data_IF_725735652990
#
_entry.id   IF_725735652990
#
_cell.length_a   1.000
_cell.length_b   1.000
_cell.length_c   1.000
_cell.angle_alpha   90.00
_cell.angle_beta   90.00
_cell.angle_gamma   90.00
#
_symmetry.space_group_name_H-M   'P 1'
#
loop_
_entity.id
_entity.type
_entity.pdbx_description
1 polymer ?
#
# COMPACT_ATOMS: atom_id res chain seq x y z
N UNK A 1 -6.14 -0.47 12.30
CA UNK A 1 -6.19 -0.69 11.34
C UNK A 1 -6.75 0.47 10.84
N UNK A 2 -6.20 0.72 10.03
CA UNK A 2 -5.45 2.35 9.04
C UNK A 2 -6.04 1.88 7.65
N UNK A 3 -7.23 3.27 7.15
CA UNK A 3 -7.33 3.38 5.78
C UNK A 3 -6.66 4.72 5.10
N UNK A 4 -5.67 3.99 4.64
CA UNK A 4 -4.88 5.11 3.53
C UNK A 4 -5.08 5.23 2.14
N UNK A 5 -5.69 7.04 1.56
CA UNK A 5 -5.62 7.32 0.23
C UNK A 5 -4.65 6.64 -0.50
N UNK A 6 -4.86 6.78 -1.78
CA UNK A 6 -4.33 6.38 -3.41
C UNK A 6 -3.21 6.85 -3.76
N UNK A 7 -2.95 8.32 -3.34
CA UNK A 7 -2.35 9.51 -3.53
C UNK A 7 -0.91 9.12 -3.69
N UNK A 8 -0.93 9.51 -1.80
CA UNK A 8 0.59 9.18 -1.03
C UNK A 8 0.36 8.49 -0.16
N UNK A 9 -0.66 7.81 0.61
CA UNK A 9 -1.18 7.07 1.59
C UNK A 9 -1.21 7.99 2.54
N UNK A 10 -2.08 8.83 2.84
CA UNK A 10 -2.52 9.65 3.39
C UNK A 10 -3.58 8.94 4.21
N UNK A 11 -3.67 8.77 5.76
CA UNK A 11 -4.41 8.28 6.11
C UNK A 11 -6.01 9.31 6.47
N UNK A 12 -6.97 8.56 6.13
CA UNK A 12 -8.17 8.78 5.94
C UNK A 12 -8.88 8.59 7.30
N UNK A 13 -8.38 7.16 7.92
CA UNK A 13 -9.15 6.94 8.91
C UNK A 13 -8.23 5.83 9.59
N UNK A 14 -8.64 6.01 11.05
CA UNK A 14 -7.55 4.97 11.88
C UNK A 14 -8.74 5.01 12.82
N UNK A 15 -7.90 3.24 13.65
CA UNK A 15 -9.09 2.84 14.93
C UNK A 15 -7.83 1.87 15.36
N UNK A 16 -8.10 1.50 16.76
CA UNK A 16 -7.98 0.30 17.66
C UNK A 16 -8.76 -0.94 17.62
N UNK A 17 -8.52 -1.96 16.97
CA UNK A 17 -9.50 -3.11 16.83
C UNK A 17 -9.32 -4.07 17.92
N UNK A 18 -10.09 -4.91 18.64
CA UNK A 18 -9.96 -5.57 19.62
C UNK A 18 -10.59 -7.16 19.59
N UNK A 19 -9.77 -8.24 19.11
CA UNK A 19 -10.58 -9.45 18.51
C UNK A 19 -10.43 -10.20 19.70
N UNK A 20 -11.50 -11.14 19.95
CA UNK A 20 -11.41 -11.79 20.60
C UNK A 20 -11.00 -13.48 20.46
N UNK A 21 -10.87 -14.30 21.19
CA UNK A 21 -10.27 -15.30 20.37
C UNK A 21 -11.46 -16.42 19.32
N UNK A 22 -11.09 -16.44 18.23
CA UNK A 22 -11.72 -16.90 17.16
C UNK A 22 -12.35 -15.70 16.63
N UNK A 23 -12.67 -15.08 16.75
CA UNK A 23 -13.27 -13.80 16.07
C UNK A 23 -12.87 -13.29 14.76
N UNK A 24 -13.96 -12.95 14.15
CA UNK A 24 -13.87 -12.19 12.83
C UNK A 24 -14.34 -10.85 12.36
N UNK A 25 -13.99 -10.13 12.40
CA UNK A 25 -14.31 -8.80 12.28
C UNK A 25 -14.53 -8.07 11.04
N UNK A 26 -15.74 -7.98 10.29
CA UNK A 26 -16.09 -7.24 9.11
C UNK A 26 -16.74 -5.78 9.07
N UNK A 27 -16.12 -5.39 7.97
CA UNK A 27 -17.09 -3.68 7.34
C UNK A 27 -16.91 -4.22 5.57
N UNK A 28 -17.76 -2.62 5.71
CA UNK A 28 -17.72 -2.64 4.08
C UNK A 28 -17.33 -0.85 4.20
N UNK A 29 -16.75 -0.91 3.14
CA UNK A 29 -16.43 0.91 2.73
C UNK A 29 -17.86 1.09 1.06
N UNK A 30 -18.41 2.04 1.51
CA UNK A 30 -19.04 2.43 0.50
C UNK A 30 -19.16 3.61 0.52
N UNK A 31 -19.87 4.45 -0.63
CA UNK A 31 -19.92 6.07 -1.04
C UNK A 31 -21.70 6.03 -0.59
N UNK A 32 -22.33 7.06 -0.20
CA UNK A 32 -23.40 7.43 0.13
C UNK A 32 -23.62 9.01 0.24
N UNK A 33 -22.87 9.73 -1.11
CA UNK A 33 -22.89 10.53 -2.03
C UNK A 33 -22.15 11.79 -1.02
N UNK A 34 -21.78 11.98 0.09
CA UNK A 34 -20.78 12.76 0.65
C UNK A 34 -19.40 12.09 0.80
N UNK A 35 -19.18 11.38 -0.03
CA UNK A 35 -17.21 10.70 0.16
C UNK A 35 -17.72 9.54 0.64
N UNK A 36 -16.35 8.15 1.06
CA UNK A 36 -16.29 7.36 1.09
C UNK A 36 -16.90 7.14 2.89
N UNK A 37 -17.65 6.11 3.18
CA UNK A 37 -17.48 5.93 4.48
C UNK A 37 -17.80 3.97 4.67
N UNK A 38 -16.80 4.20 5.92
CA UNK A 38 -16.85 2.62 6.58
C UNK A 38 -18.35 2.21 7.52
N UNK A 39 -18.64 1.30 6.97
CA UNK A 39 -19.80 0.35 7.31
C UNK A 39 -19.24 -0.45 8.10
N UNK A 40 -19.88 -0.95 9.61
CA UNK A 40 -19.31 -1.45 10.59
C UNK A 40 -20.75 -2.17 11.45
N UNK A 41 -21.02 -3.33 10.67
CA UNK A 41 -21.90 -4.32 11.41
C UNK A 41 -22.00 -4.83 12.40
N UNK A 42 -20.51 -4.89 12.60
CA UNK A 42 -19.76 -5.97 13.45
C UNK A 42 -19.26 -4.99 14.71
N UNK A 43 -19.36 -5.88 16.01
CA UNK A 43 -19.92 -5.40 17.28
C UNK A 43 -18.89 -5.66 18.32
N UNK A 44 -17.45 -6.39 17.06
CA UNK A 44 -16.12 -6.62 18.04
C UNK A 44 -15.71 -4.95 18.80
N UNK A 45 -15.02 -4.72 19.88
CA UNK A 45 -14.25 -4.31 20.00
C UNK A 45 -13.49 -2.75 19.71
N UNK A 46 -14.20 -1.88 19.87
CA UNK A 46 -12.90 -0.66 19.03
C UNK A 46 -12.75 0.44 19.72
N UNK A 47 -11.70 1.32 19.54
CA UNK A 47 -11.53 2.36 19.96
C UNK A 47 -10.90 3.86 18.98
N UNK A 48 -11.53 4.61 18.92
CA UNK A 48 -13.36 4.98 19.38
C UNK A 48 -14.35 3.49 19.68
N UNK A 49 -14.74 3.67 20.07
CA UNK A 49 -15.96 2.05 20.14
C UNK A 49 -17.02 2.51 18.47
N UNK A 50 -16.36 1.94 17.89
CA UNK A 50 -17.42 2.72 16.33
C UNK A 50 -18.51 1.71 16.15
N UNK A 51 -19.00 1.21 16.60
CA UNK A 51 -20.11 -0.24 16.70
C UNK A 51 -21.25 1.15 17.25
N UNK A 52 -21.33 1.97 18.27
CA UNK A 52 -22.48 2.57 19.17
C UNK A 52 -22.14 3.82 18.62
N UNK A 53 -21.19 4.58 18.14
CA UNK A 53 -20.95 6.13 16.98
C UNK A 53 -21.85 5.76 15.74
N UNK A 54 -22.90 6.53 15.70
CA UNK A 54 -23.09 7.42 14.89
C UNK A 54 -23.70 6.04 13.97
N UNK A 55 -24.78 5.61 14.34
CA UNK A 55 -25.45 3.99 13.85
C UNK A 55 -24.77 2.61 13.22
N UNK A 56 -23.02 3.03 13.61
CA UNK A 56 -21.58 2.43 12.94
C UNK A 56 -21.30 2.70 11.36
N UNK A 57 -21.68 3.90 11.08
CA UNK A 57 -21.50 4.70 10.23
C UNK A 57 -20.25 5.55 10.55
N UNK A 58 -18.95 5.43 10.26
CA UNK A 58 -17.67 6.19 10.61
C UNK A 58 -17.18 7.03 8.85
N UNK A 59 -17.36 8.11 8.55
CA UNK A 59 -16.91 9.03 7.65
C UNK A 59 -15.37 9.14 7.25
N UNK A 60 -14.76 8.92 5.79
CA UNK A 60 -13.86 9.34 5.78
C UNK A 60 -13.15 10.62 5.97
N UNK A 61 -11.75 10.79 6.50
CA UNK A 61 -11.66 12.24 6.99
C UNK A 61 -10.30 12.61 5.53
N UNK A 62 -10.19 14.00 5.41
CA UNK A 62 -9.56 14.82 4.15
C UNK A 62 -8.89 15.83 5.20
N UNK A 63 -8.37 15.38 6.51
CA UNK A 63 -7.92 16.07 7.34
C UNK A 63 -5.90 16.27 7.22
N UNK A 64 -6.20 14.80 7.09
CA UNK A 64 -4.04 14.47 6.63
C UNK A 64 -4.11 15.13 5.27
N UNK A 65 -4.50 15.83 4.44
CA UNK A 65 -4.30 16.37 2.97
C UNK A 65 -4.82 17.56 2.09
N UNK A 66 -5.15 18.23 3.77
CA UNK A 66 -6.17 19.56 3.78
C UNK A 66 -5.56 20.52 4.65
N UNK A 67 -5.70 22.01 4.19
CA UNK A 67 -5.20 23.05 4.75
C UNK A 67 -3.46 22.83 5.36
N UNK A 68 -3.19 22.53 6.06
CA UNK A 68 -1.96 22.97 6.32
C UNK A 68 -0.80 21.61 6.28
N UNK A 69 -1.46 20.82 5.69
CA UNK A 69 -1.37 19.29 5.55
C UNK A 69 -0.86 18.54 3.78
N UNK A 70 -1.72 20.05 2.85
CA UNK A 70 -1.58 19.84 1.55
C UNK A 70 -0.79 19.37 0.77
N UNK A 71 -0.46 18.17 0.35
CA UNK A 71 0.64 17.50 -0.51
C UNK A 71 0.65 17.72 -2.11
N UNK A 72 0.78 18.63 -2.67
CA UNK A 72 -0.04 18.74 -3.53
C UNK A 72 -0.78 17.95 -4.79
N UNK A 73 -1.23 17.22 -4.20
CA UNK A 73 -2.20 16.06 -4.20
C UNK A 73 -3.91 17.07 -4.52
N UNK A 74 -5.32 16.38 -5.21
CA UNK A 74 -6.38 16.16 -5.09
C UNK A 74 -6.82 16.72 -3.26
N UNK A 75 -7.78 17.93 -2.65
CA UNK A 75 -7.56 18.18 -1.75
C UNK A 75 -9.33 17.71 -0.89
N UNK A 76 -9.92 17.35 -2.05
CA UNK A 76 -11.50 16.70 -1.78
C UNK A 76 -11.59 15.30 -1.51
N UNK A 77 -12.87 15.16 -0.63
CA UNK A 77 -13.05 13.61 0.12
C UNK A 77 -12.75 12.77 -1.03
N UNK A 78 -13.08 13.17 -2.30
CA UNK A 78 -13.27 11.63 -3.13
C UNK A 78 -12.44 11.54 -3.55
N UNK A 79 -10.66 11.98 -3.35
CA UNK A 79 -9.16 11.24 -3.45
C UNK A 79 -9.21 9.80 -2.38
N UNK A 80 -10.10 10.23 -1.16
CA UNK A 80 -10.40 8.86 -0.48
C UNK A 80 -11.19 7.78 -1.18
N UNK A 81 -11.61 7.44 -2.07
CA UNK A 81 -12.36 6.69 -2.88
C UNK A 81 -11.38 5.36 -3.40
N UNK A 82 -10.33 5.91 -3.44
CA UNK A 82 -9.23 4.79 -3.59
C UNK A 82 -8.25 5.04 -2.37
N UNK A 83 -7.64 3.38 -2.25
CA UNK A 83 -6.22 3.57 -1.55
C UNK A 83 -6.42 1.95 -0.99
N UNK A 84 -5.43 1.98 0.19
CA UNK A 84 -4.94 0.33 0.79
C UNK A 84 -5.40 0.49 1.98
N UNK A 85 -5.76 -0.33 2.84
CA UNK A 85 -5.81 -0.63 4.64
C UNK A 85 -4.68 -1.55 4.63
N UNK A 86 -4.54 -1.23 6.31
CA UNK A 86 -3.43 -1.85 6.89
C UNK A 86 -3.82 -2.21 8.33
N UNK A 87 -3.58 -3.82 8.96
CA UNK A 87 -3.97 -4.17 10.40
C UNK A 87 -2.74 -5.02 10.53
N UNK A 88 -2.18 -3.99 11.90
CA UNK A 88 -0.90 -4.14 12.33
C UNK A 88 -1.22 -4.79 13.84
N UNK A 89 -0.93 -5.96 13.55
CA UNK A 89 -1.03 -6.48 14.95
C UNK A 89 -0.47 -6.05 16.35
N UNK A 90 -0.73 -5.39 17.18
CA UNK A 90 -0.07 -4.51 18.08
C UNK A 90 0.39 -5.59 19.34
N UNK A 91 -0.55 -6.47 19.42
CA UNK A 91 -0.14 -7.69 20.59
C UNK A 91 -1.83 -8.71 21.02
N UNK A 92 -0.89 -9.71 21.45
CA UNK A 92 -2.17 -10.31 22.11
C UNK A 92 -2.37 -10.02 23.56
N UNK A 93 -4.05 -9.88 23.86
CA UNK A 93 -4.62 -9.43 24.86
C UNK A 93 -4.32 -10.62 25.71
N UNK A 94 -4.37 -10.24 27.25
CA UNK A 94 -4.37 -11.17 28.58
C UNK A 94 -4.93 -10.07 29.88
N UNK A 95 -4.84 -11.10 31.05
CA UNK A 95 -6.09 -10.80 31.78
C UNK A 95 -7.03 -10.38 31.59
N UNK A 96 -7.43 -8.86 32.38
CA UNK A 96 -8.91 -8.57 32.01
C UNK A 96 -9.28 -7.78 30.61
N UNK A 97 -8.11 -7.65 30.08
CA UNK A 97 -8.85 -7.14 28.58
C UNK A 97 -8.76 -8.05 27.77
N UNK A 98 -8.04 -9.25 27.98
CA UNK A 98 -9.16 -10.12 26.96
C UNK A 98 -10.26 -10.93 27.13
N UNK A 99 -10.41 -10.76 28.90
CA UNK A 99 -11.64 -10.77 29.24
C UNK A 99 -13.04 -9.83 28.70
N UNK A 100 -12.29 -8.53 28.75
CA UNK A 100 -13.35 -7.38 28.29
C UNK A 100 -13.94 -7.64 26.76
N UNK A 101 -12.75 -8.04 26.17
CA UNK A 101 -13.35 -8.15 24.47
C UNK A 101 -14.03 -9.65 24.52
N UNK A 102 -14.19 -10.54 25.20
CA UNK A 102 -14.96 -12.17 24.97
C UNK A 102 -16.58 -11.91 25.03
N UNK A 103 -16.75 -12.12 23.82
CA UNK A 103 -18.43 -12.17 23.83
C UNK A 103 -19.45 -13.20 24.51
N UNK A 104 -20.01 -12.63 24.92
CA UNK A 104 -21.27 -13.54 25.35
C UNK A 104 -22.06 -14.12 25.39
N UNK A 105 -23.03 -14.73 25.76
CA UNK A 105 -24.30 -15.96 25.04
C UNK A 105 -25.12 -14.88 24.13
N UNK A 106 -25.08 -13.50 24.48
CA UNK A 106 -25.70 -12.37 23.65
C UNK A 106 -25.41 -12.17 22.70
N UNK A 107 -23.56 -12.38 22.27
CA UNK A 107 -22.97 -12.38 21.03
C UNK A 107 -22.42 -10.84 21.00
N UNK A 108 -22.54 -9.96 21.88
CA UNK A 108 -21.79 -8.64 22.37
C UNK A 108 -20.78 -8.88 23.63
N UNK A 109 -19.22 -8.14 22.88
CA UNK A 109 -18.58 -8.33 23.92
C UNK A 109 -18.90 -7.74 25.42
N UNK A 110 -17.78 -8.18 26.28
CA UNK A 110 -18.42 -7.97 27.58
C UNK A 110 -18.29 -6.74 28.11
N UNK A 111 -16.96 -6.18 28.25
CA UNK A 111 -17.01 -4.57 28.60
C UNK A 111 -16.08 -3.42 27.35
N UNK A 112 -16.53 -3.18 26.56
CA UNK A 112 -15.68 -2.34 25.50
C UNK A 112 -14.99 -0.82 25.79
N UNK A 113 -15.73 -0.65 27.01
CA UNK A 113 -15.88 0.84 27.90
C UNK A 113 -14.69 0.50 28.73
N UNK A 114 -14.08 -0.55 28.91
CA UNK A 114 -12.77 -0.56 29.92
C UNK A 114 -11.65 -0.51 29.15
N UNK A 115 -11.97 -0.98 27.75
CA UNK A 115 -10.06 -0.37 26.77
C UNK A 115 -10.35 0.73 26.59
N UNK A 116 -11.42 1.86 26.60
CA UNK A 116 -11.25 3.55 26.23
C UNK A 116 -10.45 3.83 27.72
N UNK A 117 -10.74 3.19 28.41
CA UNK A 117 -9.93 3.65 30.00
C UNK A 117 -8.18 3.58 29.53
N UNK A 118 -8.11 2.65 29.57
CA UNK A 118 -6.44 1.87 28.85
C UNK A 118 -6.11 2.84 28.21
N UNK A 119 -6.55 3.84 27.41
CA UNK A 119 -5.89 4.88 26.67
C UNK A 119 -6.12 6.27 27.13
N UNK A 120 -6.65 6.80 28.45
CA UNK A 120 -7.04 7.72 29.08
C UNK A 120 -5.84 8.33 30.00
N UNK A 121 -5.80 9.36 29.88
CA UNK A 121 -4.46 10.06 30.44
C UNK A 121 -5.48 10.82 31.31
N UNK A 122 -5.04 10.90 32.40
CA UNK A 122 -5.35 11.45 34.00
C UNK A 122 -4.34 12.71 34.66
N UNK A 123 -4.44 13.60 33.94
CA UNK A 123 -3.51 14.67 34.65
C UNK A 123 -3.82 15.20 36.14
N UNK A 124 -3.05 14.78 37.23
CA UNK A 124 -2.91 14.38 38.82
C UNK A 124 -3.57 13.14 39.37
N UNK A 125 -3.58 12.19 38.39
CA UNK A 125 -3.83 11.14 38.72
C UNK A 125 -3.24 9.32 38.32
N UNK A 126 -3.80 8.59 38.01
CA UNK A 126 -2.90 7.52 37.38
C UNK A 126 -3.88 7.25 36.13
N UNK A 127 -2.97 7.73 34.84
CA UNK A 127 -3.57 7.36 33.79
C UNK A 127 -3.81 5.79 33.33
N UNK A 128 -4.73 5.84 32.40
CA UNK A 128 -4.40 4.20 31.98
C UNK A 128 -3.45 3.32 31.80
N UNK A 129 -3.47 2.24 31.62
CA UNK A 129 -2.26 1.24 31.28
C UNK A 129 -1.40 1.42 30.23
N UNK A 130 -2.26 1.31 28.58
CA UNK A 130 -1.76 1.43 27.47
C UNK A 130 -1.36 3.07 27.03
N UNK A 131 -1.84 3.81 27.55
CA UNK A 131 -1.31 5.49 27.26
C UNK A 131 -0.10 5.63 28.32
N UNK A 132 -0.19 5.37 29.57
CA UNK A 132 1.18 4.86 30.11
C UNK A 132 2.63 4.48 29.16
N UNK A 133 2.00 3.08 28.95
CA UNK A 133 3.26 2.77 28.01
C UNK A 133 3.47 2.86 26.55
N UNK A 134 2.89 3.86 26.11
CA UNK A 134 2.62 4.42 24.98
C UNK A 134 3.62 5.66 24.59
N UNK A 135 3.55 6.54 26.36
CA UNK A 135 4.40 7.49 26.48
C UNK A 135 5.43 7.19 27.36
N UNK A 136 5.78 6.23 27.41
CA UNK A 136 6.81 5.81 28.61
C UNK A 136 6.98 6.34 29.60
N UNK A 137 5.48 6.28 29.98
CA UNK A 137 5.13 6.76 31.79
C UNK A 137 6.00 5.33 32.80
N UNK A 138 7.48 5.67 33.12
CA UNK A 138 7.62 4.47 33.93
C UNK A 138 6.77 3.76 35.18
N UNK A 139 5.99 4.87 35.65
CA UNK A 139 4.99 4.17 37.07
C UNK A 139 4.11 3.09 36.40
N UNK A 140 4.39 1.85 36.74
CA UNK A 140 3.53 0.89 36.80
C UNK A 140 2.52 1.20 37.76
N UNK A 141 1.39 1.07 38.13
CA UNK A 141 0.49 0.47 38.99
C UNK A 141 1.29 -0.04 40.44
N UNK A 142 1.51 0.62 41.39
CA UNK A 142 1.87 0.20 42.27
C UNK A 142 1.87 -1.33 42.73
N UNK A 143 0.75 -1.85 42.67
CA UNK A 143 0.48 -3.37 42.42
C UNK A 143 0.85 -4.43 41.91
N UNK A 144 1.93 -3.97 40.31
CA UNK A 144 2.74 -5.22 39.80
C UNK A 144 4.36 -5.44 40.90
N UNK A 145 4.47 -6.63 40.73
CA UNK A 145 5.88 -7.04 41.03
C UNK A 145 6.47 -6.78 40.32
N UNK A 146 7.75 -6.26 40.98
CA UNK A 146 9.36 -6.07 40.61
C UNK A 146 9.65 -7.31 39.43
N UNK A 147 8.99 -6.52 37.89
CA UNK A 147 9.80 -7.50 36.33
C UNK A 147 8.49 -7.82 35.92
N UNK A 148 6.87 -7.88 36.61
CA UNK A 148 5.84 -7.96 35.89
C UNK A 148 5.84 -7.18 34.83
N UNK A 149 4.83 -7.37 33.74
CA UNK A 149 4.77 -5.89 32.39
C UNK A 149 3.38 -5.22 33.40
N UNK A 150 3.89 -3.51 32.76
CA UNK A 150 2.52 -2.87 33.41
C UNK A 150 1.08 -3.09 32.03
N UNK A 151 1.27 -3.91 31.27
CA UNK A 151 0.38 -3.95 30.27
C UNK A 151 -0.04 -5.10 30.31
N UNK A 152 -1.43 -5.16 30.13
CA UNK A 152 -1.68 -6.66 29.75
C UNK A 152 -2.25 -6.71 28.43
N UNK A 153 -1.11 -6.54 27.59
CA UNK A 153 -0.73 -7.00 26.16
C UNK A 153 0.31 -7.73 26.57
N UNK A 154 0.04 -8.39 25.30
CA UNK A 154 1.84 -9.43 25.19
C UNK A 154 2.45 -9.43 23.90
N UNK A 155 3.11 -9.90 23.45
CA UNK A 155 4.34 -9.90 22.03
C UNK A 155 2.97 -10.42 21.24
N UNK A 156 3.03 -10.14 19.85
CA UNK A 156 2.03 -9.71 18.71
C UNK A 156 2.68 -11.75 18.39
N UNK A 157 1.41 -12.49 18.14
CA UNK A 157 1.29 -13.61 17.79
C UNK A 157 1.60 -13.82 16.42
N UNK A 158 1.42 -13.08 15.25
CA UNK A 158 1.65 -13.29 14.24
C UNK A 158 0.06 -14.41 13.77
N UNK A 159 -0.83 -14.14 14.25
CA UNK A 159 -2.12 -14.74 13.89
C UNK A 159 -3.06 -14.24 13.39
N UNK A 160 -2.84 -13.10 12.70
CA UNK A 160 -4.28 -12.29 11.95
C UNK A 160 -3.91 -12.61 10.45
N UNK A 161 -4.91 -12.99 9.43
CA UNK A 161 -5.52 -13.21 8.37
C UNK A 161 -6.43 -12.76 7.90
N UNK A 162 -6.29 -12.29 6.75
CA UNK A 162 -7.24 -11.08 6.17
C UNK A 162 -8.01 -11.27 4.18
N UNK A 163 -8.75 -10.90 4.25
CA UNK A 163 -9.06 -10.52 2.66
C UNK A 163 -10.20 -9.35 2.28
N UNK A 164 -10.22 -9.19 1.15
CA UNK A 164 -11.17 -8.28 0.60
C UNK A 164 -11.36 -8.85 -0.44
N UNK A 165 -13.11 -7.94 -0.57
CA UNK A 165 -13.98 -8.23 -1.61
C UNK A 165 -14.36 -6.96 -2.39
N UNK A 166 -14.46 -6.47 -3.60
CA UNK A 166 -14.98 -5.45 -4.52
C UNK A 166 -16.09 -5.79 -5.05
N UNK A 167 -17.32 -5.04 -4.50
CA UNK A 167 -18.70 -5.58 -4.88
C UNK A 167 -19.26 -4.67 -5.66
N UNK A 168 -19.75 -5.18 -7.23
CA UNK A 168 -20.62 -4.07 -7.93
C UNK A 168 -21.84 -4.37 -7.73
N UNK A 169 -22.46 -3.83 -6.78
CA UNK A 169 -24.05 -4.12 -6.81
C UNK A 169 -24.83 -3.60 -8.10
N UNK A 170 -24.77 -2.61 -8.99
CA UNK A 170 -25.31 -3.01 -9.93
C UNK A 170 -25.18 -4.02 -11.32
N UNK A 171 -23.85 -4.50 -11.05
CA UNK A 171 -23.60 -5.51 -11.89
C UNK A 171 -23.92 -6.67 -11.25
N UNK A 172 -23.62 -6.93 -10.08
CA UNK A 172 -24.21 -8.10 -9.13
C UNK A 172 -22.74 -8.78 -9.48
N UNK A 173 -21.95 -8.46 -9.35
CA UNK A 173 -20.38 -8.87 -9.66
C UNK A 173 -19.47 -8.90 -8.49
N UNK A 174 -18.62 -9.64 -7.81
CA UNK A 174 -17.70 -9.52 -6.91
C UNK A 174 -16.27 -9.98 -6.98
N UNK A 175 -15.42 -9.62 -6.63
CA UNK A 175 -14.12 -9.90 -6.55
C UNK A 175 -13.57 -10.19 -5.52
N UNK A 176 -13.00 -10.98 -5.25
CA UNK A 176 -12.01 -11.13 -3.67
C UNK A 176 -10.60 -11.73 -3.89
N UNK A 177 -9.90 -11.08 -2.97
CA UNK A 177 -8.53 -11.26 -2.97
C UNK A 177 -8.02 -11.48 -1.36
N UNK A 178 -6.99 -11.92 -1.10
CA UNK A 178 -6.35 -12.19 0.16
C UNK A 178 -5.33 -11.17 0.60
N UNK A 179 -5.33 -10.25 1.55
CA UNK A 179 -4.45 -9.60 2.30
C UNK A 179 -2.73 -10.69 2.13
N UNK A 180 -1.96 -9.61 2.15
CA UNK A 180 -0.59 -9.77 2.24
C UNK A 180 -0.29 -9.95 3.39
N UNK A 181 -0.07 -11.31 3.64
CA UNK A 181 0.31 -11.15 5.20
C UNK A 181 1.95 -11.11 5.69
N UNK A 182 2.65 -10.05 6.38
CA UNK A 182 3.81 -10.10 6.66
C UNK A 182 3.90 -10.61 8.13
N UNK A 183 4.82 -11.69 8.21
CA UNK A 183 5.01 -12.52 10.00
C UNK A 183 6.61 -11.43 10.52
N UNK A 184 6.68 -11.92 11.73
CA UNK A 184 7.84 -11.61 12.91
C UNK A 184 8.20 -9.66 12.62
N UNK A 185 7.12 -9.04 11.88
CA UNK A 185 7.30 -7.79 12.09
C UNK A 185 7.65 -6.94 13.37
N UNK A 186 7.25 -7.32 14.72
CA UNK A 186 7.66 -6.89 15.34
C UNK A 186 7.61 -7.87 16.87
N UNK A 187 8.86 -7.60 18.09
CA UNK A 187 9.23 -9.11 18.65
C UNK A 187 9.61 -8.38 20.20
N UNK A 188 8.86 -6.89 20.16
CA UNK A 188 8.06 -6.39 21.10
C UNK A 188 8.08 -7.03 22.56
N UNK A 189 8.38 -7.58 23.61
CA UNK A 189 7.87 -8.96 24.59
C UNK A 189 6.78 -8.31 25.18
N UNK A 190 5.83 -6.85 25.47
CA UNK A 190 4.79 -6.27 25.63
C UNK A 190 4.16 -5.84 24.31
N UNK A 191 4.34 -5.75 23.29
CA UNK A 191 3.57 -5.74 21.97
C UNK A 191 3.88 -3.87 21.83
N UNK A 192 3.22 -3.36 20.71
CA UNK A 192 3.01 -2.04 20.33
C UNK A 192 1.96 -1.55 20.98
N UNK A 193 2.19 -0.45 21.73
CA UNK A 193 1.31 0.90 22.33
C UNK A 193 1.04 1.96 21.21
N UNK A 194 0.19 2.04 20.15
CA UNK A 194 -0.26 3.72 20.00
C UNK A 194 -1.59 3.91 20.17
N UNK A 195 -1.63 4.71 20.46
CA UNK A 195 -2.91 5.50 20.81
C UNK A 195 -4.06 5.80 19.57
N UNK A 196 -5.22 5.48 19.84
CA UNK A 196 -6.19 5.59 18.82
C UNK A 196 -6.23 6.77 17.89
N UNK A 197 -5.96 7.20 16.75
CA UNK A 197 -6.56 8.18 15.77
C UNK A 197 -4.91 9.07 15.99
N UNK A 198 -3.59 8.48 16.36
CA UNK A 198 -2.13 8.14 15.90
C UNK A 198 -2.01 7.99 14.57
N UNK A 199 -1.01 8.81 13.65
CA UNK A 199 -0.56 8.24 12.08
C UNK A 199 0.41 6.53 12.57
N UNK A 200 0.35 6.52 13.85
CA UNK A 200 0.77 5.24 13.93
C UNK A 200 0.43 3.93 14.81
N UNK A 201 0.26 2.68 14.33
CA UNK A 201 1.53 2.01 13.94
C UNK A 201 1.35 2.25 12.39
N UNK A 202 2.75 2.34 12.01
CA UNK A 202 2.88 1.83 10.55
C UNK A 202 3.67 0.78 10.05
N UNK A 203 3.66 0.33 8.66
CA UNK A 203 4.66 -0.75 8.00
C UNK A 203 5.70 0.11 8.49
N UNK A 204 6.32 1.11 8.87
CA UNK A 204 7.23 1.28 9.22
C UNK A 204 7.74 1.19 11.14
N UNK A 205 6.93 0.56 11.72
CA UNK A 205 6.88 0.42 13.38
C UNK A 205 7.37 -0.50 13.47
N UNK A 206 7.60 -1.68 13.07
CA UNK A 206 8.57 -2.60 13.34
C UNK A 206 9.67 -2.52 13.62
N UNK A 207 10.10 -3.70 14.53
CA UNK A 207 11.37 -3.71 15.56
C UNK A 207 12.20 -4.46 14.41
N UNK A 208 11.83 -5.12 13.79
CA UNK A 208 12.65 -6.07 12.60
C UNK A 208 13.58 -5.15 11.33
N UNK A 209 15.03 -5.39 11.47
CA UNK A 209 15.71 -5.10 10.31
C UNK A 209 16.37 -6.21 9.75
N UNK A 210 15.35 -7.37 9.30
CA UNK A 210 15.88 -8.29 8.81
C UNK A 210 14.80 -8.87 8.08
N UNK A 211 15.09 -9.56 6.72
CA UNK A 211 13.77 -10.15 5.93
C UNK A 211 14.11 -11.79 5.61
N UNK A 212 13.48 -12.70 5.06
CA UNK A 212 13.41 -13.68 4.32
C UNK A 212 12.95 -13.41 2.73
N UNK A 213 13.47 -13.03 1.78
CA UNK A 213 13.23 -12.93 0.21
C UNK A 213 13.44 -14.61 -0.48
N UNK A 214 12.38 -14.36 -1.05
CA UNK A 214 12.21 -16.02 -1.97
C UNK A 214 12.78 -15.72 -3.04
N UNK A 215 13.70 -15.99 -3.88
CA UNK A 215 14.44 -16.18 -5.13
C UNK A 215 14.06 -17.41 -5.52
N UNK A 216 13.46 -17.23 -6.71
CA UNK A 216 12.47 -18.07 -7.82
C UNK A 216 13.75 -18.88 -8.53
N UNK A 217 13.10 -19.52 -9.90
CA UNK A 217 13.95 -20.49 -10.71
C UNK A 217 15.13 -19.17 -11.21
N UNK A 218 16.39 -19.61 -11.69
CA UNK A 218 17.24 -20.62 -11.33
C UNK A 218 17.50 -21.18 -9.76
N UNK A 219 17.63 -20.12 -8.45
CA UNK A 219 18.31 -19.99 -7.74
C UNK A 219 16.91 -20.82 -7.09
N UNK A 220 15.63 -20.84 -6.79
CA UNK A 220 15.09 -21.65 -5.66
C UNK A 220 15.24 -21.56 -4.69
N UNK A 221 15.98 -20.38 -4.02
CA UNK A 221 16.09 -20.22 -2.11
C UNK A 221 15.60 -19.01 -1.83
N UNK A 222 15.64 -19.36 -0.32
CA UNK A 222 15.52 -18.06 0.54
C UNK A 222 16.79 -17.49 1.27
N UNK A 223 16.45 -16.02 1.23
CA UNK A 223 18.04 -16.06 1.63
C UNK A 223 17.35 -14.86 2.92
N UNK A 224 17.99 -14.85 3.72
CA UNK A 224 17.90 -13.98 4.63
C UNK A 224 18.54 -13.03 4.54
N UNK A 225 18.42 -11.47 4.44
CA UNK A 225 18.47 -10.49 4.43
C UNK A 225 18.71 -9.07 5.36
N UNK A 226 19.96 -8.49 6.11
CA UNK A 226 19.92 -7.80 6.65
C UNK A 226 19.91 -6.24 6.32
N UNK A 227 19.35 -5.35 6.88
CA UNK A 227 19.03 -3.73 6.21
C UNK A 227 19.63 -3.23 7.53
N UNK A 228 19.16 -1.80 7.04
CA UNK A 228 20.04 -0.37 8.26
C UNK A 228 18.70 -0.23 8.78
N UNK A 229 17.17 -0.43 8.70
CA UNK A 229 16.21 -0.19 9.49
C UNK A 229 14.91 -0.72 8.66
N UNK A 230 13.80 -1.19 9.66
CA UNK A 230 12.89 -1.83 9.35
C UNK A 230 11.81 -1.55 8.24
N UNK A 231 11.67 -0.24 8.19
CA UNK A 231 11.15 -0.16 6.17
C UNK A 231 11.96 -0.77 5.09
N UNK A 232 13.20 -0.54 5.42
CA UNK A 232 13.59 -1.52 4.40
C UNK A 232 13.69 -3.36 4.17
N UNK A 233 13.05 -3.81 5.27
CA UNK A 233 13.26 -5.39 5.75
C UNK A 233 11.65 -5.42 4.96
N UNK A 234 10.19 -4.38 5.59
CA UNK A 234 8.97 -4.66 5.19
C UNK A 234 9.03 -4.51 3.45
N UNK A 235 9.82 -3.87 2.80
CA UNK A 235 10.25 -3.02 1.65
C UNK A 235 10.21 -4.59 0.57
N UNK A 236 11.73 -4.88 1.05
CA UNK A 236 12.07 -6.20 0.41
C UNK A 236 10.93 -7.23 0.28
N UNK A 237 10.18 -7.66 1.44
CA UNK A 237 9.21 -9.03 1.34
C UNK A 237 7.85 -8.06 -0.22
N UNK A 238 7.87 -7.09 -0.73
CA UNK A 238 7.39 -6.64 -1.54
C UNK A 238 8.02 -6.52 -3.23
N UNK A 239 9.37 -6.64 -2.74
CA UNK A 239 10.20 -6.39 -4.00
C UNK A 239 9.78 -7.09 -5.42
N UNK A 240 9.77 -6.64 -6.21
CA UNK A 240 9.41 -7.23 -7.56
C UNK A 240 10.16 -6.38 -8.77
N UNK A 241 10.99 -6.90 -9.33
CA UNK A 241 11.74 -6.93 -10.69
C UNK A 241 10.76 -6.73 -11.55
N UNK A 242 9.76 -7.63 -11.66
CA UNK A 242 8.63 -7.41 -12.83
C UNK A 242 6.97 -7.93 -12.14
N UNK A 243 6.04 -7.49 -12.41
CA UNK A 243 4.91 -8.50 -11.81
C UNK A 243 4.15 -8.76 -13.50
N UNK A 244 3.24 -9.64 -13.53
CA UNK A 244 2.35 -10.69 -14.34
C UNK A 244 1.61 -10.59 -14.38
N UNK A 245 0.39 -10.91 -15.12
CA UNK A 245 -0.99 -10.91 -15.04
C UNK A 245 -1.74 -10.77 -16.46
N UNK A 246 -2.82 -11.39 -16.35
CA UNK A 246 -3.90 -11.91 -17.58
C UNK A 246 -4.57 -10.24 -17.44
N UNK A 247 -5.22 -10.10 -18.91
CA UNK A 247 -5.94 -9.36 -19.05
C UNK A 247 -6.79 -9.56 -20.34
N UNK A 248 -8.05 -8.56 -20.55
CA UNK A 248 -9.03 -8.90 -21.82
C UNK A 248 -10.07 -7.65 -22.01
N UNK A 249 -10.03 -7.79 -23.25
CA UNK A 249 -10.24 -6.27 -23.86
C UNK A 249 -11.21 -6.34 -25.21
N UNK A 250 -11.86 -7.19 -24.62
CA UNK A 250 -13.75 -7.44 -25.85
C UNK A 250 -13.99 -6.34 -26.25
N UNK A 251 -14.17 -5.81 -26.93
CA UNK A 251 -14.91 -4.10 -27.18
C UNK A 251 -15.87 -4.55 -27.13
N UNK A 252 -16.81 -3.57 -26.40
CA UNK A 252 -18.15 -3.57 -25.93
C UNK A 252 -18.90 -5.11 -25.08
N UNK A 253 -17.56 -5.74 -24.92
CA UNK A 253 -18.01 -6.70 -23.48
C UNK A 253 -17.16 -7.02 -22.54
N UNK A 254 -15.97 -7.25 -22.67
CA UNK A 254 -15.18 -7.24 -21.25
C UNK A 254 -14.17 -5.69 -21.13
N UNK A 255 -13.81 -5.69 -19.95
CA UNK A 255 -12.41 -4.90 -19.78
C UNK A 255 -11.75 -5.33 -18.98
N UNK A 256 -10.09 -4.84 -18.09
CA UNK A 256 -9.40 -5.36 -17.63
C UNK A 256 -8.86 -3.96 -16.49
N UNK A 257 -8.81 -4.00 -15.59
CA UNK A 257 -8.17 -3.64 -14.51
C UNK A 257 -6.86 -3.96 -13.30
N UNK A 258 -5.75 -3.66 -13.99
CA UNK A 258 -4.71 -3.98 -12.95
C UNK A 258 -4.51 -2.61 -11.80
N UNK A 259 -4.71 -3.35 -10.79
CA UNK A 259 -4.48 -2.08 -9.39
C UNK A 259 -3.02 -2.48 -9.31
N UNK A 260 -2.36 -1.69 -8.68
CA UNK A 260 -1.16 -1.18 -8.72
C UNK A 260 -0.29 -0.82 -7.56
N UNK A 261 -0.20 -1.53 -6.40
CA UNK A 261 0.20 -0.22 -5.37
C UNK A 261 1.68 -0.55 -4.54
N UNK A 262 2.44 0.67 -4.27
CA UNK A 262 3.59 0.97 -3.77
C UNK A 262 3.55 0.83 -2.25
N UNK A 263 2.85 -0.36 -1.40
CA UNK A 263 2.60 -0.04 -0.06
C UNK A 263 3.05 0.41 1.01
N UNK A 264 5.12 0.56 0.30
CA UNK A 264 5.99 1.70 1.17
C UNK A 264 6.69 2.56 0.72
N UNK A 265 6.12 3.09 -0.65
CA UNK A 265 6.15 4.61 -1.18
C UNK A 265 6.52 5.74 -0.49
N UNK A 266 5.53 6.02 0.43
CA UNK A 266 5.67 7.33 1.18
C UNK A 266 6.67 7.27 2.27
N UNK A 267 7.20 6.46 2.81
CA UNK A 267 7.93 5.94 4.08
C UNK A 267 9.74 6.50 2.76
N UNK A 268 9.80 6.52 1.67
CA UNK A 268 10.51 7.03 1.07
C UNK A 268 10.75 8.27 0.14
N UNK A 269 9.13 8.98 -0.42
CA UNK A 269 8.97 10.23 -0.53
C UNK A 269 8.21 10.55 -0.22
N UNK A 270 7.87 10.46 1.06
CA UNK A 270 6.84 11.64 2.02
C UNK A 270 7.86 12.21 2.79
N UNK A 271 8.56 13.78 2.70
CA UNK A 271 8.89 14.43 3.86
C UNK A 271 8.73 14.85 5.52
N UNK A 272 6.84 14.80 4.97
CA UNK A 272 6.34 15.07 6.58
C UNK A 272 6.52 13.14 7.06
N UNK A 273 6.65 12.41 6.38
CA UNK A 273 6.11 10.74 7.66
C UNK A 273 7.40 10.92 7.97
N UNK A 274 8.06 11.01 6.78
CA UNK A 274 10.23 10.46 7.04
C UNK A 274 10.25 11.17 8.23
N UNK A 275 9.84 12.83 8.31
CA UNK A 275 10.57 13.54 9.38
C UNK A 275 9.80 12.71 10.91
N UNK A 276 8.22 12.72 10.63
CA UNK A 276 7.59 12.03 11.86
C UNK A 276 8.81 10.41 12.36
N UNK A 277 8.83 9.49 11.25
CA UNK A 277 9.24 8.38 11.65
C UNK A 277 10.93 8.74 12.28
N UNK A 278 11.50 10.05 12.27
CA UNK A 278 12.79 10.20 12.45
C UNK A 278 13.83 9.75 11.79
N UNK A 279 13.08 9.17 10.24
CA UNK A 279 14.27 8.81 9.60
C UNK A 279 14.50 10.16 8.91
N UNK A 280 15.98 10.31 9.52
CA UNK A 280 16.51 11.65 9.37
C UNK A 280 17.12 12.01 7.81
N UNK A 281 16.59 13.16 7.12
CA UNK A 281 17.08 13.68 5.81
C UNK A 281 18.55 13.88 6.30
N UNK A 282 19.39 13.01 6.14
CA UNK A 282 20.94 13.28 6.27
C UNK A 282 21.81 14.05 5.31
N UNK A 283 20.67 14.49 4.50
CA UNK A 283 21.29 15.51 3.37
C UNK A 283 22.03 16.23 3.90
N UNK A 284 23.36 16.80 3.81
CA UNK A 284 24.13 17.48 4.09
C UNK A 284 23.78 18.58 3.41
N UNK A 285 23.32 19.71 3.11
CA UNK A 285 22.85 20.92 2.57
C UNK A 285 23.84 21.36 2.07
N UNK A 286 23.99 21.08 0.68
CA UNK A 286 25.54 21.63 0.04
C UNK A 286 25.85 23.00 0.40
N UNK A 287 27.15 23.33 1.06
CA UNK A 287 27.48 24.72 1.85
C UNK A 287 27.46 25.58 0.50
N UNK A 288 26.47 26.76 0.54
CA UNK A 288 26.40 27.73 -0.09
C UNK A 288 27.73 28.41 -0.78
N UNK A 289 28.56 27.78 -0.73
CA UNK A 289 30.02 28.25 -0.90
C UNK A 289 30.81 26.80 -1.80
N UNK A 290 30.60 26.16 -1.89
CA UNK A 290 30.72 25.12 -2.84
C UNK A 290 30.45 25.09 -4.27
N UNK A 291 30.97 25.77 -5.54
CA UNK A 291 30.14 25.80 -6.61
C UNK A 291 30.39 23.95 -7.28
N UNK A 292 30.94 23.55 -6.98
CA UNK A 292 31.40 21.73 -7.41
C UNK A 292 30.40 20.99 -6.10
N UNK A 293 29.30 21.32 -5.51
CA UNK A 293 28.65 20.65 -5.22
C UNK A 293 27.14 20.84 -5.85
N UNK A 294 27.04 19.94 -6.62
CA UNK A 294 25.20 19.66 -7.24
C UNK A 294 24.44 19.09 -6.07
N UNK A 295 23.19 19.13 -6.43
CA UNK A 295 22.12 18.55 -5.40
C UNK A 295 22.17 16.80 -6.08
N UNK A 296 22.56 16.43 -7.02
CA UNK A 296 23.07 14.88 -7.24
C UNK A 296 24.18 14.34 -6.47
N UNK A 297 24.67 15.13 -5.60
CA UNK A 297 25.85 14.59 -5.16
C UNK A 297 26.01 14.39 -3.52
N UNK A 298 24.70 15.08 -3.21
CA UNK A 298 24.21 14.71 -2.03
C UNK A 298 23.33 13.60 -1.16
N UNK A 299 23.29 12.62 -2.00
CA UNK A 299 22.81 11.57 -2.06
C UNK A 299 23.84 10.55 -0.89
N UNK A 300 23.58 11.17 0.65
CA UNK A 300 24.53 10.61 1.69
C UNK A 300 24.42 8.95 1.27
N UNK A 301 25.60 8.78 1.27
CA UNK A 301 26.02 6.90 1.26
C UNK A 301 25.46 5.74 2.43
N UNK A 302 25.38 6.80 3.47
CA UNK A 302 25.07 6.16 4.68
C UNK A 302 23.22 5.87 4.83
N UNK A 303 22.69 6.25 3.71
CA UNK A 303 21.24 5.23 3.69
C UNK A 303 21.45 4.52 2.52
N UNK A 304 21.05 3.66 2.49
CA UNK A 304 20.80 2.56 1.54
C UNK A 304 20.30 3.37 0.16
N UNK A 305 20.21 3.51 -0.82
CA UNK A 305 19.67 3.96 -2.08
C UNK A 305 18.09 3.36 -1.74
N UNK A 306 17.05 4.14 -1.75
CA UNK A 306 15.78 3.95 -1.70
C UNK A 306 15.34 3.28 -3.28
N UNK A 307 14.43 2.59 -3.04
CA UNK A 307 14.01 1.56 -4.54
C UNK A 307 12.88 2.78 -5.51
N UNK A 308 12.58 3.71 -4.72
CA UNK A 308 11.66 4.96 -5.36
C UNK A 308 12.79 5.98 -5.88
N UNK A 309 12.34 6.64 -7.23
CA UNK A 309 13.53 7.56 -7.70
C UNK A 309 13.46 9.05 -7.14
N UNK A 310 12.60 9.72 -6.58
CA UNK A 310 12.07 10.77 -6.17
C UNK A 310 11.84 10.53 -4.61
N UNK A 311 13.15 11.35 -3.78
CA UNK A 311 12.77 11.73 -2.64
C UNK A 311 12.03 12.96 -1.83
N UNK A 312 11.90 13.62 -2.78
CA UNK A 312 10.62 14.94 -2.70
C UNK A 312 9.60 15.15 -3.26
N UNK A 313 8.50 14.00 -3.04
CA UNK A 313 7.00 14.28 -3.04
C UNK A 313 6.28 14.20 -4.06
N UNK A 314 6.88 14.42 -5.59
CA UNK A 314 6.45 14.05 -6.65
C UNK A 314 6.82 13.03 -7.38
N UNK A 315 7.53 11.97 -7.04
CA UNK A 315 8.28 10.89 -7.54
C UNK A 315 7.11 9.93 -8.01
N UNK A 316 7.30 10.04 -9.82
CA UNK A 316 6.57 8.98 -10.49
C UNK A 316 7.93 7.82 -11.00
N UNK A 317 7.70 6.79 -10.85
CA UNK A 317 8.46 5.44 -11.41
C UNK A 317 8.00 5.30 -12.35
N UNK A 318 8.89 5.24 -13.35
CA UNK A 318 9.34 4.82 -14.82
C UNK A 318 9.26 2.96 -14.90
N UNK A 319 8.30 2.54 -15.16
CA UNK A 319 7.60 1.25 -15.65
C UNK A 319 7.38 1.20 -17.11
N UNK A 320 7.75 -0.55 -17.49
CA UNK A 320 7.33 -0.88 -19.26
C UNK A 320 6.39 -1.94 -19.21
N UNK A 321 5.88 -1.72 -19.80
CA UNK A 321 4.42 -2.55 -19.99
C UNK A 321 4.57 -3.66 -21.62
N UNK A 322 4.61 -4.74 -21.49
CA UNK A 322 4.79 -5.91 -22.61
C UNK A 322 3.75 -6.45 -22.58
N UNK A 323 3.12 -6.74 -23.34
CA UNK A 323 1.43 -7.70 -23.77
C UNK A 323 2.15 -8.88 -24.85
N UNK A 324 1.60 -10.08 -24.57
CA UNK A 324 1.21 -10.94 -25.33
C UNK A 324 -0.31 -11.38 -25.82
N UNK A 325 -0.13 -12.31 -26.95
CA UNK A 325 -1.92 -12.65 -27.22
C UNK A 325 -1.99 -13.84 -26.87
N UNK A 326 -2.93 -14.33 -26.81
CA UNK A 326 -2.88 -16.07 -26.84
C UNK A 326 -2.00 -16.76 -27.77
N UNK A 327 -1.74 -16.39 -28.93
CA UNK A 327 -0.28 -17.02 -29.89
C UNK A 327 0.97 -16.77 -29.39
N UNK A 328 1.19 -16.19 -28.74
CA UNK A 328 2.59 -15.46 -28.14
C UNK A 328 3.21 -14.73 -28.83
N UNK A 329 2.30 -14.18 -29.59
CA UNK A 329 2.34 -12.51 -30.53
C UNK A 329 2.70 -11.65 -29.35
N UNK A 330 4.09 -10.58 -29.05
CA UNK A 330 4.00 -9.18 -28.64
C UNK A 330 3.83 -8.34 -29.22
N UNK A 331 3.32 -7.43 -28.55
CA UNK A 331 2.59 -6.11 -28.83
C UNK A 331 3.02 -5.18 -27.84
N UNK A 332 3.41 -3.80 -27.79
CA UNK A 332 3.73 -2.84 -26.39
C UNK A 332 3.04 -1.91 -26.83
N UNK A 333 1.92 -1.79 -25.77
CA UNK A 333 0.49 -0.68 -25.51
C UNK A 333 1.17 0.34 -26.12
N UNK A 334 0.71 1.25 -26.80
CA UNK A 334 0.37 2.81 -26.59
C UNK A 334 -0.11 3.35 -25.61
N UNK A 335 0.23 3.91 -24.42
CA UNK A 335 -0.47 4.54 -23.63
C UNK A 335 -0.58 5.93 -23.73
N UNK A 336 -1.90 6.41 -23.24
CA UNK A 336 -1.94 8.18 -23.56
C UNK A 336 -0.71 9.10 -22.94
N UNK A 337 -0.39 8.38 -21.91
CA UNK A 337 1.17 8.74 -21.21
C UNK A 337 2.05 8.56 -21.59
N UNK A 338 2.81 7.67 -22.49
CA UNK A 338 3.91 7.95 -23.25
C UNK A 338 4.55 9.09 -22.90
N UNK A 339 5.66 9.27 -22.22
CA UNK A 339 6.36 10.36 -22.03
C UNK A 339 7.61 10.25 -22.45
N UNK A 340 7.10 10.74 -23.92
CA UNK A 340 8.22 11.29 -24.50
C UNK A 340 9.11 12.11 -23.78
N UNK A 341 10.57 11.40 -23.05
CA UNK A 341 10.95 11.94 -22.02
C UNK A 341 11.31 13.62 -22.37
N UNK A 342 11.14 14.65 -21.96
CA UNK A 342 11.29 15.94 -22.19
C UNK A 342 12.96 15.23 -22.84
N UNK A 343 13.58 16.22 -23.69
CA UNK A 343 14.72 15.84 -24.40
C UNK A 343 15.88 16.26 -23.00
N UNK A 344 16.16 15.76 -22.21
CA UNK A 344 17.72 15.92 -21.23
C UNK A 344 18.93 16.42 -22.10
N UNK A 345 19.01 17.94 -22.10
CA UNK A 345 19.83 18.48 -22.34
C UNK A 345 21.35 18.30 -22.86
N UNK A 346 21.41 16.71 -22.54
CA UNK A 346 22.95 16.19 -22.08
C UNK A 346 22.84 16.05 -23.83
N UNK A 347 23.65 15.22 -24.58
CA UNK A 347 24.01 15.10 -25.78
C UNK A 347 23.61 13.63 -25.84
N UNK A 348 22.32 13.34 -26.57
CA UNK A 348 21.70 12.47 -26.21
C UNK A 348 22.18 11.28 -26.76
N UNK A 349 22.12 10.05 -26.34
CA UNK A 349 23.00 8.67 -26.66
C UNK A 349 22.23 8.83 -27.96
N UNK A 350 23.19 8.60 -29.20
CA UNK A 350 23.14 8.27 -30.59
C UNK A 350 21.72 7.24 -30.67
N UNK A 351 20.28 7.61 -31.44
CA UNK A 351 19.05 7.12 -31.35
C UNK A 351 19.63 6.14 -31.95
N UNK A 352 19.45 4.48 -30.92
CA UNK A 352 20.09 3.00 -30.83
C UNK A 352 18.97 3.02 -32.53
N UNK A 353 18.09 3.77 -33.02
CA UNK A 353 16.79 3.60 -34.03
C UNK A 353 17.68 4.28 -35.42
N UNK A 354 18.43 4.87 -35.15
CA UNK A 354 19.17 5.30 -36.54
C UNK A 354 19.18 5.06 -37.49
N UNK A 355 19.33 5.12 -38.66
CA UNK A 355 19.12 4.57 -39.85
C UNK A 355 20.51 3.90 -40.35
N UNK A 356 20.40 1.87 -39.96
CA UNK A 356 21.80 1.36 -39.86
C UNK A 356 22.01 0.36 -39.12
N UNK A 357 21.03 0.20 -38.09
CA UNK A 357 20.71 -0.92 -37.19
C UNK A 357 19.63 -1.27 -37.25
N UNK A 358 19.65 -2.51 -38.01
CA UNK A 358 18.34 -3.28 -38.48
C UNK A 358 18.06 -3.92 -37.65
N UNK A 359 19.17 -4.43 -36.09
CA UNK A 359 18.36 -5.53 -35.25
C UNK A 359 16.87 -5.23 -34.32
N UNK A 360 16.67 -4.68 -34.28
CA UNK A 360 15.09 -5.04 -32.99
C UNK A 360 15.43 -3.72 -32.55
N UNK A 361 14.86 -2.78 -33.12
CA UNK A 361 14.20 -1.42 -32.04
C UNK A 361 13.22 -1.94 -31.68
N UNK A 362 13.09 -2.69 -29.91
CA UNK A 362 11.73 -2.69 -29.60
C UNK A 362 11.65 -1.04 -28.84
N UNK A 363 11.00 -0.42 -29.01
CA UNK A 363 10.46 1.13 -28.06
C UNK A 363 9.38 0.44 -27.02
N UNK A 364 10.22 0.19 -26.33
CA UNK A 364 9.34 0.07 -25.19
C UNK A 364 8.52 0.67 -24.22
N UNK A 365 7.31 0.81 -24.59
CA UNK A 365 6.39 1.64 -23.80
C UNK A 365 6.61 1.70 -22.27
N UNK A 366 7.18 3.23 -22.42
CA UNK A 366 7.70 3.64 -20.67
C UNK A 366 5.90 4.43 -20.30
N UNK A 367 5.69 3.95 -19.23
CA UNK A 367 4.77 4.85 -18.22
C UNK A 367 5.54 5.50 -17.08
N UNK A 368 4.57 6.62 -16.32
CA UNK A 368 4.97 7.24 -14.93
C UNK A 368 3.73 6.66 -14.04
N UNK A 369 4.41 6.35 -13.17
CA UNK A 369 3.01 5.83 -11.97
C UNK A 369 3.15 6.51 -10.94
N UNK A 370 2.83 7.65 -10.85
CA UNK A 370 3.18 8.63 -9.43
C UNK A 370 2.56 8.39 -7.93
N UNK A 371 1.42 7.93 -8.09
CA UNK A 371 0.37 7.27 -6.72
C UNK A 371 1.12 6.09 -5.98
N UNK A 372 0.57 6.19 -4.66
CA UNK A 372 0.74 4.86 -4.10
C UNK A 372 -0.01 3.79 -4.49
N UNK A 373 -1.21 4.11 -5.07
CA UNK A 373 -2.10 3.19 -6.02
C UNK A 373 -2.18 3.44 -7.28
N UNK A 374 -2.28 2.73 -7.94
CA UNK A 374 -2.06 3.32 -9.53
C UNK A 374 -2.73 1.84 -10.49
N UNK A 375 -4.26 2.64 -11.18
CA UNK A 375 -4.98 1.80 -11.61
C UNK A 375 -4.54 1.49 -13.72
N UNK A 376 -4.11 0.77 -14.17
CA UNK A 376 -3.90 0.33 -15.35
C UNK A 376 -5.02 -0.05 -16.22
N UNK A 377 -5.68 0.41 -16.92
CA UNK A 377 -7.22 -0.10 -17.20
C UNK A 377 -6.88 -0.25 -18.86
N UNK A 378 -6.72 -1.82 -19.18
CA UNK A 378 -6.45 -2.33 -20.76
C UNK A 378 -8.25 -1.86 -21.17
N UNK A 379 -8.31 -1.63 -22.15
CA UNK A 379 -9.26 -1.01 -23.24
C UNK A 379 -10.87 0.12 -22.35
N UNK A 380 -11.64 0.35 -22.89
CA UNK A 380 -12.78 1.50 -22.54
C UNK A 380 -13.19 0.91 -21.96
N UNK A 381 -13.66 -0.38 -21.21
CA UNK A 381 -13.97 -0.52 -20.12
C UNK A 381 -13.75 -0.78 -18.61
N UNK A 382 -14.34 0.38 -18.24
CA UNK A 382 -14.04 0.03 -16.66
C UNK A 382 -14.10 -1.27 -15.61
N UNK A 383 -13.76 -1.50 -14.68
CA UNK A 383 -14.11 -2.66 -14.26
C UNK A 383 -14.76 -2.15 -12.66
N UNK A 384 -14.00 -1.56 -12.17
CA UNK A 384 -13.87 -0.42 -10.32
C UNK A 384 -14.70 0.42 -10.86
N UNK A 385 -15.13 1.53 -12.14
CA UNK A 385 -15.37 3.15 -12.08
C UNK A 385 -14.10 3.70 -11.52
N UNK A 386 -13.00 3.37 -11.92
CA UNK A 386 -12.05 4.28 -10.92
C UNK A 386 -12.61 5.71 -12.17
N UNK A 387 -12.18 6.51 -10.94
CA UNK A 387 -12.44 8.04 -11.39
C UNK A 387 -11.09 8.64 -11.70
N UNK A 388 -11.34 9.52 -12.90
CA UNK A 388 -9.83 10.11 -13.54
C UNK A 388 -9.95 11.12 -12.70
N UNK A 389 -8.84 11.67 -12.07
CA UNK A 389 -8.70 12.70 -11.36
C UNK A 389 -7.97 14.38 -12.25
N UNK A 390 -7.47 13.80 -13.68
CA UNK A 390 -6.83 14.62 -14.36
C UNK A 390 -5.04 14.46 -14.50
N UNK A 391 -4.74 15.80 -15.27
CA UNK A 391 -3.35 15.38 -15.69
C UNK A 391 -2.18 15.49 -14.71
N UNK A 392 -2.66 16.06 -13.61
CA UNK A 392 -1.69 15.78 -12.80
C UNK A 392 -1.55 14.98 -11.32
N UNK A 393 -2.10 13.71 -11.46
CA UNK A 393 -2.26 12.85 -10.61
C UNK A 393 -3.27 11.93 -10.64
N UNK A 394 -3.47 11.33 -12.13
CA UNK A 394 -4.45 11.14 -11.88
C UNK A 394 -4.21 9.28 -11.62
N UNK A 395 -5.28 8.45 -10.79
CA UNK A 395 -5.09 7.19 -10.39
C UNK A 395 -5.36 6.27 -11.90
N UNK A 396 -5.93 6.28 -12.98
CA UNK A 396 -6.22 5.88 -13.88
C UNK A 396 -5.22 6.34 -15.22
N UNK A 397 -4.75 5.14 -15.80
CA UNK A 397 -3.77 5.39 -17.12
C UNK A 397 -4.21 3.98 -17.88
N UNK A 398 -5.14 4.53 -18.88
CA UNK A 398 -5.73 3.85 -19.96
C UNK A 398 -4.91 3.43 -21.17
N UNK A 399 -4.78 2.03 -21.24
CA UNK A 399 -4.23 1.40 -21.96
C UNK A 399 -4.47 0.90 -22.99
N UNK A 400 -4.08 1.37 -24.64
CA UNK A 400 -4.67 0.73 -25.92
C UNK A 400 -3.87 -0.50 -26.19
N UNK A 401 -4.69 -1.53 -26.44
CA UNK A 401 -4.09 -3.22 -26.83
C UNK A 401 -4.51 -3.39 -28.24
N UNK A 402 -3.79 -4.28 -28.83
CA UNK A 402 -4.06 -4.47 -30.12
C UNK A 402 -4.88 -6.01 -30.10
N UNK A 403 -4.41 -6.24 -28.76
CA UNK A 403 -5.02 -7.94 -28.63
C UNK A 403 -6.41 -8.17 -27.84
N UNK A 404 -7.17 -8.99 -28.12
CA UNK A 404 -8.44 -8.66 -27.31
C UNK A 404 -7.90 -9.51 -26.36
N UNK A 405 -7.01 -10.04 -25.95
CA UNK A 405 -6.60 -11.41 -24.20
C UNK A 405 -5.43 -11.13 -24.91
N UNK A 406 -4.98 -11.38 -23.54
CA UNK A 406 -3.72 -12.43 -23.50
C UNK A 406 -2.83 -11.99 -21.70
N UNK A 407 -1.76 -11.97 -21.95
CA UNK A 407 -1.19 -11.66 -20.53
C UNK A 407 -0.14 -10.81 -20.86
N UNK A 408 0.22 -9.48 -19.66
CA UNK A 408 0.89 -8.55 -19.84
C UNK A 408 2.18 -8.85 -18.52
N UNK A 409 3.02 -8.23 -18.93
CA UNK A 409 4.63 -7.92 -17.99
C UNK A 409 4.45 -6.72 -17.63
N UNK A 410 4.50 -5.90 -16.25
CA UNK A 410 4.53 -5.03 -16.55
C UNK A 410 6.75 -4.89 -15.68
N UNK A 411 7.57 -4.23 -15.81
CA UNK A 411 8.84 -3.84 -15.59
C UNK A 411 9.00 -3.10 -14.52
N UNK A 412 9.45 -3.39 -13.65
CA UNK A 412 10.00 -2.05 -12.28
C UNK A 412 11.39 -2.10 -12.50
N UNK A 413 12.27 -2.22 -13.10
CA UNK A 413 13.84 -2.61 -13.47
C UNK A 413 14.22 -1.33 -14.34
N UNK A 414 12.99 -0.25 -14.31
CA UNK A 414 13.65 1.10 -15.35
C UNK A 414 14.41 1.72 -14.78
N UNK A 415 15.35 2.21 -15.09
CA UNK A 415 15.93 3.11 -14.55
C UNK A 415 15.51 4.44 -14.38
N UNK A 416 15.33 5.32 -13.67
CA UNK A 416 14.95 7.01 -13.55
C UNK A 416 15.94 7.80 -14.40
N UNK A 417 15.80 8.96 -13.81
CA UNK A 417 16.30 10.23 -14.99
C UNK A 417 17.77 9.89 -15.51
N UNK A 418 19.07 9.00 -14.25
CA UNK A 418 20.01 8.75 -14.44
C UNK A 418 20.49 7.34 -15.01
N UNK A 419 19.47 6.92 -15.62
CA UNK A 419 19.41 5.14 -15.74
C UNK A 419 19.89 4.24 -15.14
N UNK A 420 19.68 4.29 -13.60
CA UNK A 420 20.37 3.73 -12.86
C UNK A 420 18.69 2.73 -12.56
N UNK A 421 18.91 1.32 -12.63
CA UNK A 421 17.99 0.47 -12.10
C UNK A 421 17.57 0.82 -10.26
N UNK A 422 16.28 0.89 -10.05
CA UNK A 422 15.49 0.90 -8.96
C UNK A 422 16.02 -0.22 -8.15
N UNK A 423 16.88 0.36 -7.10
CA UNK A 423 17.26 -1.01 -6.41
C UNK A 423 17.10 -0.57 -4.55
N UNK A 424 16.99 -1.55 -3.93
CA UNK A 424 16.87 -2.01 -2.20
C UNK A 424 18.02 -2.43 -2.06
N UNK A 425 18.69 -1.48 -1.11
CA UNK A 425 20.07 -1.78 -0.44
C UNK A 425 19.90 -2.73 0.61
N UNK A 426 21.18 -4.03 0.94
CA UNK A 426 21.22 -4.66 1.83
C UNK A 426 22.88 -4.46 2.02
N UNK A 427 23.13 -4.98 3.59
CA UNK A 427 24.52 -5.17 3.29
C UNK A 427 25.42 -6.06 2.86
N UNK A 428 24.89 -6.86 2.22
CA UNK A 428 25.35 -7.57 1.30
C UNK A 428 24.91 -7.42 -0.12
N UNK A 429 23.77 -7.11 -0.95
CA UNK A 429 23.35 -7.24 -2.18
C UNK A 429 22.34 -5.92 -2.05
N UNK A 430 22.05 -5.64 -3.75
CA UNK A 430 20.37 -4.88 -3.93
C UNK A 430 19.69 -6.25 -4.48
N UNK A 431 17.91 -5.62 -4.23
CA UNK A 431 17.14 -6.60 -4.97
C UNK A 431 16.45 -5.52 -5.78
N UNK A 432 16.99 -5.48 -7.22
CA UNK A 432 16.03 -4.56 -8.31
C UNK A 432 14.86 -4.73 -8.33
N UNK A 433 13.78 -3.86 -8.49
CA UNK A 433 12.95 -3.19 -8.98
C UNK A 433 12.51 -2.63 -7.61
N UNK A 434 10.87 -2.85 -7.53
CA UNK A 434 10.12 -1.87 -7.03
C UNK A 434 9.23 -2.54 -5.77
N UNK A 435 8.96 -2.26 -4.41
CA UNK A 435 7.57 -2.89 -3.53
C UNK A 435 6.48 -2.52 -3.69
N UNK A 436 6.07 -3.94 -4.82
CA UNK A 436 4.39 -3.51 -5.41
C UNK A 436 3.90 -4.85 -4.88
N UNK A 437 2.49 -4.59 -4.42
CA UNK A 437 1.56 -5.19 -4.26
C UNK A 437 0.16 -4.67 -5.23
N UNK A 438 -1.19 -5.91 -5.52
CA UNK A 438 -1.91 -5.93 -6.08
C UNK A 438 -2.36 -6.84 -7.37
N UNK A 439 -3.66 -6.68 -7.74
CA UNK A 439 -4.05 -7.65 -9.05
C UNK A 439 -4.35 -6.91 -10.00
N UNK A 440 -4.92 -7.97 -11.05
CA UNK A 440 -6.05 -7.88 -12.04
C UNK A 440 -6.99 -8.19 -11.93
N UNK A 441 -8.20 -7.46 -12.23
CA UNK A 441 -9.47 -7.67 -12.17
C UNK A 441 -10.21 -7.62 -13.52
N UNK A 442 -10.86 -8.43 -14.21
CA UNK A 442 -11.23 -8.44 -15.33
C UNK A 442 -12.97 -9.01 -15.56
N UNK A 443 -13.86 -8.05 -16.01
CA UNK A 443 -15.52 -8.49 -16.65
C UNK A 443 -15.78 -8.52 -17.65
N UNK A 444 -16.87 -9.35 -17.77
CA UNK A 444 -17.22 -9.68 -19.14
C UNK A 444 -18.73 -9.37 -18.67
N UNK A 445 -19.27 -8.47 -19.85
CA UNK A 445 -20.76 -8.26 -19.86
C UNK A 445 -21.44 -9.31 -21.95
N UNK A 446 -22.19 -10.14 -20.88
CA UNK A 446 -22.74 -11.00 -22.58
C UNK A 446 -24.27 -10.45 -22.37
N UNK A 447 -24.75 -10.17 -24.14
CA UNK A 447 -26.07 -10.04 -24.29
C UNK A 447 -26.74 -11.14 -24.78
N UNK A 448 -27.64 -11.25 -24.01
CA UNK A 448 -28.07 -12.62 -24.55
C UNK A 448 -29.78 -11.94 -25.65
N UNK A 449 -29.81 -12.38 -27.21
CA UNK A 449 -31.34 -11.50 -27.58
C UNK A 449 -32.38 -12.40 -27.98
N UNK A 450 -32.34 -13.53 -27.54
CA UNK A 450 -33.45 -14.28 -27.91
C UNK A 450 -34.85 -13.96 -27.21
N UNK A 451 -36.10 -12.77 -27.00
CA UNK A 451 -36.81 -12.82 -26.65
C UNK A 451 -36.85 -11.73 -25.55
N UNK A 452 -35.91 -11.09 -25.40
CA UNK A 452 -36.03 -9.88 -24.45
C UNK A 452 -34.02 -9.89 -24.47
N UNK A 453 -33.48 -8.27 -24.02
CA UNK A 453 -32.21 -8.42 -23.26
C UNK A 453 -31.65 -9.29 -22.11
N UNK A 454 -30.99 -10.51 -22.10
CA UNK A 454 -30.75 -10.54 -20.85
C UNK A 454 -29.03 -10.21 -20.50
N UNK A 455 -28.81 -9.39 -19.18
CA UNK A 455 -27.20 -8.95 -19.26
C UNK A 455 -26.74 -10.12 -18.13
N UNK A 456 -25.67 -10.79 -18.58
CA UNK A 456 -24.87 -11.55 -17.88
C UNK A 456 -23.82 -10.92 -17.00
N UNK A 457 -23.20 -10.47 -16.46
CA UNK A 457 -22.17 -10.20 -15.79
C UNK A 457 -21.14 -11.44 -15.33
N UNK A 458 -20.02 -11.67 -15.76
CA UNK A 458 -19.19 -12.22 -14.95
C UNK A 458 -17.73 -11.91 -15.19
N UNK A 459 -16.43 -12.42 -13.84
CA UNK A 459 -15.54 -11.81 -14.10
C UNK A 459 -14.60 -12.68 -12.48
N UNK A 460 -13.14 -12.07 -12.86
CA UNK A 460 -12.18 -12.62 -11.95
C UNK A 460 -11.29 -11.53 -10.96
N UNK A 461 -10.09 -12.42 -10.41
CA UNK A 461 -9.36 -11.63 -9.82
C UNK A 461 -8.86 -12.18 -9.57
N UNK A 462 -7.34 -11.43 -9.73
CA UNK A 462 -6.05 -12.52 -10.03
C UNK A 462 -4.80 -11.88 -9.28
N UNK A 463 -4.45 -11.66 -8.36
CA UNK A 463 -3.05 -11.03 -7.69
C UNK A 463 -2.05 -11.26 -8.33
N UNK A 464 -0.87 -10.24 -8.43
CA UNK A 464 0.38 -10.08 -9.45
C UNK A 464 1.15 -11.21 -9.14
N UNK A 465 1.58 -11.87 -10.29
CA UNK A 465 2.63 -12.81 -9.74
C UNK A 465 3.75 -11.78 -10.27
N UNK A 466 5.01 -12.31 -9.43
CA UNK A 466 6.57 -11.56 -9.69
C UNK A 466 7.67 -12.18 -9.49
N UNK A 467 8.54 -11.64 -9.65
CA UNK A 467 9.82 -12.26 -9.43
C UNK A 467 10.71 -10.75 -9.02
N UNK A 468 11.61 -11.55 -7.92
CA UNK A 468 12.81 -10.58 -7.20
C UNK A 468 14.32 -10.82 -7.94
N UNK A 469 14.69 -9.83 -8.76
CA UNK A 469 16.30 -9.86 -9.05
C UNK A 469 17.11 -9.43 -7.62
N UNK A 470 18.42 -9.88 -7.99
CA UNK A 470 19.97 -9.39 -7.43
C UNK A 470 20.22 -8.68 -7.77
#
# INVERSE_FOLDING_TARGET
VRFLEGFNSREVLDFNLYMSMHDVWVASIADQGDGPVLLIPDNSCTVPYLYEIADGVQPFLDLRYTGDFEDGGPTTIERAAEGHFEMIEMGVLTGDSAADVTHGEDGMPADCAELSKKWTEIVGGTSGIWWAEANGEEDCPATTAAGEACTDMSRSSGGLFGGAAVVNADNGTMYSYDAKAIQGFDKSPNGLHYEPGDELPSLASGDQDDSWVFFGVPQNTAVELDYSNSVDAVSSVFMHETVMNEYVTVEGAAGTEWVVTFPTKAFYADEYLMKKLGIDDTREECPAADPDCDDDDLIDVTYPRAPFTNLFGEGCEIVSLKTWDRNELTFEPEGPGSIVRPPVVSPAPPDPCAEGFEEECTVETVFELCNEVNVLRFGEQSVFGTPDFGDDGSLLLSVEDEFAAGWGRLSMAIGGFDDDEPVLRTDQQGLVGLPVAGFSAWEFENNYAEGGTIKAFYGGLFQHKGNVRR
#
